data_IF_331806051784
#
_entry.id   IF_331806051784
#
_cell.length_a   1.000
_cell.length_b   1.000
_cell.length_c   1.000
_cell.angle_alpha   90.00
_cell.angle_beta   90.00
_cell.angle_gamma   90.00
#
_symmetry.space_group_name_H-M   'P 1'
#
loop_
_entity.id
_entity.type
_entity.pdbx_description
1 polymer ?
#
# COMPACT_ATOMS: atom_id res chain seq x y z
N UNK A 1 -29.06 -2.69 -33.15
CA UNK A 1 -28.83 -1.75 -31.94
C UNK A 1 -29.54 -2.51 -30.62
N UNK A 2 -30.35 -3.45 -30.96
CA UNK A 2 -30.95 -4.00 -29.87
C UNK A 2 -29.58 -5.01 -29.16
N UNK A 3 -29.25 -5.09 -28.04
CA UNK A 3 -28.36 -6.46 -27.77
C UNK A 3 -29.40 -7.12 -26.62
N UNK A 4 -30.36 -8.17 -26.52
CA UNK A 4 -31.11 -8.45 -25.42
C UNK A 4 -30.38 -8.53 -24.54
N UNK A 5 -30.28 -8.19 -23.06
CA UNK A 5 -29.66 -8.22 -21.93
C UNK A 5 -27.98 -7.70 -21.84
N UNK A 6 -28.19 -6.54 -22.61
CA UNK A 6 -26.60 -5.47 -22.15
C UNK A 6 -26.41 -6.25 -20.72
N UNK A 7 -24.57 -6.60 -20.60
CA UNK A 7 -23.80 -6.52 -19.69
C UNK A 7 -23.40 -5.39 -18.85
N UNK A 8 -23.92 -5.11 -17.58
CA UNK A 8 -22.97 -3.62 -17.30
C UNK A 8 -21.57 -3.79 -16.25
N UNK A 9 -21.59 -5.23 -16.15
CA UNK A 9 -19.99 -5.43 -15.72
C UNK A 9 -19.62 -6.71 -16.43
N UNK A 10 -17.99 -7.18 -16.18
CA UNK A 10 -17.31 -8.32 -16.79
C UNK A 10 -17.93 -9.16 -16.15
N UNK A 11 -18.39 -9.83 -15.08
CA UNK A 11 -19.24 -10.99 -14.63
C UNK A 11 -20.38 -11.11 -14.90
N UNK A 12 -21.16 -10.32 -15.99
CA UNK A 12 -22.34 -10.66 -16.58
C UNK A 12 -23.51 -10.79 -15.67
N UNK A 13 -23.39 -10.77 -14.28
CA UNK A 13 -24.28 -10.38 -12.93
C UNK A 13 -25.58 -9.65 -13.45
N UNK A 14 -24.38 -8.60 -13.68
CA UNK A 14 -25.59 -6.88 -13.55
C UNK A 14 -25.85 -7.07 -15.38
N UNK A 15 -27.53 -7.46 -15.25
CA UNK A 15 -27.66 -6.48 -16.83
C UNK A 15 -29.06 -6.05 -17.13
N UNK A 16 -29.07 -5.21 -17.78
CA UNK A 16 -30.42 -4.80 -18.32
C UNK A 16 -31.46 -5.83 -19.04
N UNK A 17 -32.47 -5.95 -17.85
CA UNK A 17 -33.42 -6.76 -18.36
C UNK A 17 -34.21 -5.95 -19.65
N UNK A 18 -34.83 -6.69 -20.30
CA UNK A 18 -36.10 -6.27 -21.18
C UNK A 18 -37.53 -6.34 -21.61
N UNK A 19 -37.77 -4.27 -21.65
CA UNK A 19 -39.02 -4.34 -21.00
C UNK A 19 -39.74 -4.99 -19.74
N UNK A 20 -38.71 -4.68 -18.15
CA UNK A 20 -39.00 -5.59 -17.41
C UNK A 20 -40.84 -4.73 -16.41
N UNK A 21 -41.48 -5.73 -16.33
CA UNK A 21 -43.13 -4.88 -15.53
C UNK A 21 -42.18 -5.07 -14.22
N UNK A 22 -43.12 -3.65 -13.38
CA UNK A 22 -42.53 -3.58 -11.95
C UNK A 22 -42.48 -4.46 -11.26
N UNK A 23 -43.12 -5.50 -11.47
CA UNK A 23 -43.02 -6.91 -10.88
C UNK A 23 -41.47 -7.35 -10.69
N UNK A 24 -41.43 -7.95 -12.21
CA UNK A 24 -40.27 -8.30 -12.76
C UNK A 24 -38.62 -7.96 -12.46
N UNK A 25 -39.21 -6.13 -12.09
CA UNK A 25 -37.74 -5.44 -11.93
C UNK A 25 -37.49 -5.83 -10.12
N UNK A 26 -38.28 -5.66 -9.84
CA UNK A 26 -38.06 -5.88 -7.85
C UNK A 26 -37.40 -7.59 -7.86
N UNK A 27 -38.38 -8.45 -8.68
CA UNK A 27 -37.86 -10.05 -8.76
C UNK A 27 -36.69 -9.73 -8.81
N UNK A 28 -35.97 -9.14 -10.11
CA UNK A 28 -34.61 -8.78 -10.46
C UNK A 28 -33.59 -8.49 -9.54
N UNK A 29 -34.53 -7.60 -9.41
CA UNK A 29 -33.24 -6.17 -7.85
C UNK A 29 -32.77 -7.43 -6.78
N UNK A 30 -34.02 -8.48 -6.31
CA UNK A 30 -33.72 -8.95 -4.96
C UNK A 30 -32.76 -10.60 -5.67
N UNK A 31 -32.59 -10.95 -6.64
CA UNK A 31 -31.77 -11.90 -6.95
C UNK A 31 -30.06 -11.37 -6.87
N UNK A 32 -29.44 -10.09 -7.18
CA UNK A 32 -28.80 -8.91 -7.04
C UNK A 32 -27.77 -9.89 -5.68
N UNK A 33 -26.55 -9.33 -5.58
CA UNK A 33 -25.97 -9.68 -4.10
C UNK A 33 -26.02 -8.81 -3.89
N UNK A 34 -26.02 -9.21 -2.20
CA UNK A 34 -26.42 -8.09 -1.18
C UNK A 34 -24.76 -6.83 -1.18
N UNK A 35 -23.27 -7.98 -0.97
CA UNK A 35 -22.18 -7.59 -1.13
C UNK A 35 -21.70 -7.13 -2.85
N UNK A 36 -21.79 -6.31 -3.07
CA UNK A 36 -21.50 -5.60 -4.63
C UNK A 36 -19.88 -5.86 -5.03
N UNK A 37 -19.65 -6.42 -6.09
CA UNK A 37 -17.96 -7.04 -6.60
C UNK A 37 -17.70 -5.56 -7.24
N UNK A 38 -16.38 -5.12 -6.82
CA UNK A 38 -15.86 -3.38 -7.36
C UNK A 38 -16.05 -3.52 -8.19
N UNK A 39 -16.10 -4.34 -9.39
CA UNK A 39 -16.61 -3.99 -11.03
C UNK A 39 -17.82 -3.20 -11.47
N UNK A 40 -18.53 -3.29 -10.59
CA UNK A 40 -19.53 -2.67 -10.98
C UNK A 40 -19.91 -1.61 -10.69
N UNK A 41 -19.00 -1.01 -10.22
CA UNK A 41 -18.45 1.05 -9.95
C UNK A 41 -17.33 0.89 -10.78
N UNK A 42 -16.69 -0.40 -11.97
CA UNK A 42 -15.56 -0.01 -12.74
C UNK A 42 -14.63 -0.05 -11.92
N UNK A 43 -14.36 -0.50 -10.80
CA UNK A 43 -12.97 -0.90 -9.98
C UNK A 43 -12.61 -2.03 -9.72
N UNK A 44 -11.11 -2.49 -9.74
CA UNK A 44 -10.28 -3.65 -9.79
C UNK A 44 -10.76 -4.45 -8.47
N UNK A 45 -10.81 -5.51 -8.53
CA UNK A 45 -10.75 -6.76 -7.32
C UNK A 45 -10.02 -5.91 -6.13
N UNK A 46 -9.21 -5.48 -6.27
CA UNK A 46 -7.73 -4.87 -5.53
C UNK A 46 -8.58 -3.90 -4.40
N UNK A 47 -9.73 -3.18 -4.97
CA UNK A 47 -10.25 -2.01 -4.30
C UNK A 47 -10.96 -3.11 -3.07
N UNK A 48 -11.52 -3.79 -3.40
CA UNK A 48 -11.67 -4.82 -1.79
C UNK A 48 -10.63 -4.88 -0.82
N UNK A 49 -9.74 -5.39 -1.06
CA UNK A 49 -8.12 -5.64 -0.61
C UNK A 49 -7.97 -3.90 -0.33
N UNK A 50 -7.90 -3.27 -0.60
CA UNK A 50 -7.67 -1.48 0.11
C UNK A 50 -8.50 -1.19 0.82
N UNK A 51 -10.15 -1.42 0.71
CA UNK A 51 -10.89 -0.91 1.80
C UNK A 51 -10.82 -1.82 2.77
N UNK A 52 -10.70 -2.96 2.94
CA UNK A 52 -10.86 -3.93 3.90
C UNK A 52 -9.14 -3.49 4.73
N UNK A 53 -8.09 -3.22 4.12
CA UNK A 53 -7.37 -2.65 5.03
C UNK A 53 -7.11 -1.50 5.55
N UNK A 54 -8.07 -0.45 4.83
CA UNK A 54 -8.19 0.89 5.78
C UNK A 54 -9.49 0.85 6.54
N UNK A 55 -10.74 -0.09 6.64
CA UNK A 55 -11.52 -0.78 7.52
C UNK A 55 -10.96 -1.49 8.73
N UNK A 56 -10.02 -2.04 8.82
CA UNK A 56 -9.49 -2.87 9.92
C UNK A 56 -8.37 -2.12 10.46
N UNK A 57 -7.31 -0.43 9.37
CA UNK A 57 -6.42 -0.02 10.24
C UNK A 57 -7.68 1.24 11.14
N UNK A 58 -9.02 1.82 10.21
CA UNK A 58 -9.65 2.68 11.05
C UNK A 58 -10.19 1.90 12.65
N UNK A 59 -10.70 0.29 12.79
CA UNK A 59 -10.97 -0.40 13.59
C UNK A 59 -10.20 -0.56 14.79
N UNK A 60 -8.55 -0.54 14.04
CA UNK A 60 -7.35 -0.82 14.87
C UNK A 60 -7.22 0.47 15.46
N UNK A 61 -7.40 1.61 15.30
CA UNK A 61 -7.38 2.44 15.78
C UNK A 61 -8.52 3.25 16.80
N UNK A 62 -9.36 3.05 16.25
CA UNK A 62 -10.41 3.27 16.94
C UNK A 62 -10.78 2.82 18.61
N UNK A 63 -9.95 1.20 18.69
CA UNK A 63 -9.53 0.37 19.63
C UNK A 63 -8.84 0.47 20.43
N UNK A 64 -7.70 1.32 19.97
CA UNK A 64 -6.43 2.01 20.81
C UNK A 64 -6.90 3.42 21.07
N UNK A 65 -7.95 3.71 20.71
CA UNK A 65 -8.35 5.39 21.34
C UNK A 65 -9.06 5.01 22.70
N UNK A 66 -10.39 4.16 22.42
CA UNK A 66 -11.26 3.20 23.36
C UNK A 66 -10.47 2.88 24.45
N UNK A 67 -9.08 2.11 24.43
CA UNK A 67 -8.21 1.35 25.14
C UNK A 67 -7.95 2.85 26.39
N UNK A 68 -9.25 2.12 27.32
CA UNK A 68 -8.53 3.08 28.75
C UNK A 68 -7.43 2.80 28.93
N UNK A 69 -6.67 3.73 29.77
CA UNK A 69 -4.90 3.72 30.62
C UNK A 69 -5.23 2.48 31.53
N UNK A 70 -5.72 1.05 31.18
CA UNK A 70 -5.02 0.05 32.27
C UNK A 70 -3.53 -0.20 31.64
N UNK A 71 -3.10 0.09 30.88
CA UNK A 71 -1.75 0.11 31.22
C UNK A 71 -0.67 1.15 31.61
N UNK A 72 -1.60 2.24 32.43
CA UNK A 72 -1.10 3.09 33.24
C UNK A 72 -0.61 2.33 34.25
N UNK A 73 -0.70 0.99 34.68
CA UNK A 73 0.26 -0.09 35.45
C UNK A 73 1.46 -0.79 34.80
N UNK A 74 2.44 -0.12 34.04
CA UNK A 74 3.54 -0.79 33.41
C UNK A 74 4.32 0.33 33.21
N UNK A 75 5.49 0.88 34.06
CA UNK A 75 6.90 1.31 34.29
C UNK A 75 7.36 2.22 33.09
N UNK A 76 7.49 3.30 33.76
CA UNK A 76 8.78 3.73 34.16
C UNK A 76 9.90 3.20 33.63
N UNK A 77 10.23 3.18 32.00
CA UNK A 77 11.09 3.18 30.99
C UNK A 77 11.61 4.12 30.46
N UNK A 78 11.90 4.98 30.95
CA UNK A 78 13.11 6.16 30.68
C UNK A 78 12.39 6.90 29.06
N UNK A 79 11.96 7.74 29.27
CA UNK A 79 12.08 8.88 28.32
C UNK A 79 13.35 9.58 28.06
N UNK A 80 14.46 8.86 28.50
CA UNK A 80 15.81 9.70 28.45
C UNK A 80 16.74 8.16 27.97
N UNK A 81 16.29 7.81 27.10
CA UNK A 81 17.14 7.19 25.50
C UNK A 81 16.60 7.96 25.19
N UNK A 82 17.48 9.34 24.38
CA UNK A 82 17.51 9.98 23.24
C UNK A 82 17.01 9.33 21.80
N UNK A 83 15.73 9.55 21.85
CA UNK A 83 14.87 9.32 20.47
C UNK A 83 16.49 9.62 18.93
N UNK A 84 17.06 8.92 18.92
CA UNK A 84 18.02 8.46 18.20
C UNK A 84 17.23 8.65 16.91
N UNK A 85 16.94 9.87 16.27
CA UNK A 85 16.34 9.57 14.73
C UNK A 85 16.80 8.61 14.15
N UNK A 86 15.90 7.12 13.58
CA UNK A 86 16.50 6.11 12.84
C UNK A 86 16.66 6.32 11.69
N UNK A 87 16.78 7.50 11.32
CA UNK A 87 17.75 8.11 9.88
C UNK A 87 19.13 8.14 10.56
N UNK A 88 19.23 8.90 11.66
CA UNK A 88 20.77 8.87 12.12
C UNK A 88 21.36 7.55 12.26
N UNK A 89 20.63 6.55 12.63
CA UNK A 89 21.78 4.90 12.83
C UNK A 89 21.82 4.66 11.68
N UNK A 90 20.71 5.02 10.44
CA UNK A 90 21.30 4.19 8.87
C UNK A 90 22.57 4.78 8.46
N UNK A 91 22.16 5.98 8.57
CA UNK A 91 23.86 6.99 8.23
C UNK A 91 24.99 7.08 8.59
N UNK A 92 24.80 6.37 10.08
CA UNK A 92 26.11 5.58 10.99
C UNK A 92 26.09 4.24 10.37
N UNK A 93 25.53 3.68 10.15
CA UNK A 93 25.74 2.15 9.62
C UNK A 93 26.40 2.46 7.90
N UNK A 94 26.03 2.94 6.98
CA UNK A 94 25.90 3.56 5.60
C UNK A 94 27.59 4.10 5.66
N UNK A 95 28.10 5.06 6.67
CA UNK A 95 29.19 5.33 6.56
C UNK A 95 30.24 4.43 7.30
N UNK A 96 29.97 3.53 8.14
CA UNK A 96 30.61 2.05 8.61
C UNK A 96 31.06 1.16 7.42
N UNK A 97 29.79 0.99 6.16
CA UNK A 97 29.96 0.19 5.08
C UNK A 97 30.60 0.64 3.90
N UNK A 98 31.02 2.29 3.92
CA UNK A 98 32.06 2.64 2.99
C UNK A 98 33.21 2.61 2.83
N UNK A 99 34.07 2.28 1.82
CA UNK A 99 35.46 1.52 1.98
C UNK A 99 36.46 3.30 2.21
N UNK A 100 37.28 2.68 2.89
CA UNK A 100 38.25 4.25 3.00
C UNK A 100 38.14 5.03 1.65
N UNK A 101 38.28 5.90 1.74
CA UNK A 101 39.09 7.35 0.65
C UNK A 101 39.94 7.09 -0.27
N UNK A 102 40.02 6.44 -1.39
CA UNK A 102 41.21 6.21 -1.94
C UNK A 102 42.17 7.53 -2.16
N UNK A 103 43.02 6.48 -1.39
CA UNK A 103 44.66 7.87 -2.14
C UNK A 103 44.98 8.16 -3.61
N UNK A 104 44.57 9.24 -3.70
CA UNK A 104 45.06 9.68 -5.33
C UNK A 104 46.23 9.97 -5.21
N UNK A 105 46.94 10.59 -4.43
CA UNK A 105 48.55 10.93 -4.27
C UNK A 105 49.41 9.23 -4.80
N UNK A 106 49.19 8.69 -3.59
CA UNK A 106 49.71 7.37 -3.97
C UNK A 106 49.63 6.25 -4.85
N UNK A 107 48.32 6.74 -5.33
CA UNK A 107 47.88 6.08 -6.99
C UNK A 107 48.40 6.64 -8.26
N UNK A 108 48.48 8.05 -7.97
CA UNK A 108 48.78 9.11 -8.99
C UNK A 108 50.34 8.60 -9.53
N UNK A 109 51.10 8.38 -7.98
CA UNK A 109 52.60 7.83 -8.28
C UNK A 109 52.71 6.38 -8.94
N UNK A 110 52.10 5.64 -8.78
CA UNK A 110 51.78 4.36 -8.88
C UNK A 110 51.36 3.97 -10.07
N UNK A 111 50.69 4.55 -10.63
CA UNK A 111 50.01 4.82 -11.86
C UNK A 111 50.20 6.07 -12.53
N UNK A 112 51.09 6.51 -13.35
CA UNK A 112 51.57 8.08 -14.18
C UNK A 112 50.68 7.98 -14.79
N UNK A 113 50.31 9.19 -15.80
CA UNK A 113 49.61 8.47 -16.89
C UNK A 113 50.62 9.09 -17.95
N UNK A 114 50.43 7.79 -18.41
CA UNK A 114 50.97 7.77 -19.74
C UNK A 114 50.53 8.36 -20.74
N UNK A 115 51.30 8.68 -21.89
CA UNK A 115 50.29 8.94 -23.35
C UNK A 115 49.71 8.06 -23.92
N UNK A 116 50.63 6.81 -23.87
CA UNK A 116 50.24 5.75 -24.48
C UNK A 116 49.03 4.56 -23.97
N UNK A 117 48.54 4.81 -22.65
CA UNK A 117 47.20 4.28 -21.90
C UNK A 117 45.94 5.40 -22.67
N UNK A 118 45.83 6.17 -23.84
CA UNK A 118 44.70 6.64 -24.71
C UNK A 118 44.68 6.53 -26.31
N UNK A 119 45.49 5.12 -26.18
CA UNK A 119 45.14 4.44 -27.62
C UNK A 119 44.25 3.42 -27.55
#
# INVERSE_FOLDING_TARGET
VDQESFKLSESGIYKVPISPTHNETLEYLSTLPLTAHPEVFGLHENADITRNIEETNSLLNRVLLTQTQLLAGKSTGSKDEQDIDPVLLICTEIMKKLPDQFDIEATAEKFPIMYTNSM
#
